data_IF_574925035387
#
_entry.id   IF_574925035387
#
_cell.length_a   1.000
_cell.length_b   1.000
_cell.length_c   1.000
_cell.angle_alpha   90.00
_cell.angle_beta   90.00
_cell.angle_gamma   90.00
#
_symmetry.space_group_name_H-M   'P 1'
#
loop_
_entity.id
_entity.type
_entity.pdbx_description
1 polymer ?
#
# COMPACT_ATOMS: atom_id res chain seq x y z
N UNK A 1 -12.64 -13.57 -1.84
CA UNK A 1 -12.44 -13.90 -0.29
C UNK A 1 -13.62 -13.63 0.48
N UNK A 2 -13.85 -12.33 0.37
CA UNK A 2 -14.46 -11.73 1.14
C UNK A 2 -16.11 -12.29 0.98
N UNK A 3 -16.62 -12.70 -0.19
CA UNK A 3 -18.07 -13.05 -0.53
C UNK A 3 -18.32 -14.45 -0.14
N UNK A 4 -16.97 -15.01 0.01
CA UNK A 4 -17.31 -16.63 0.23
C UNK A 4 -17.66 -16.97 1.86
N UNK A 5 -17.43 -16.42 3.06
CA UNK A 5 -17.92 -16.12 4.37
C UNK A 5 -18.37 -14.49 5.11
N UNK A 6 -19.47 -13.92 4.57
CA UNK A 6 -19.53 -12.12 5.12
C UNK A 6 -19.74 -11.77 6.41
N UNK A 7 -20.29 -13.03 6.96
CA UNK A 7 -20.27 -13.21 8.51
C UNK A 7 -18.92 -13.49 9.22
N UNK A 8 -18.25 -13.77 9.01
CA UNK A 8 -16.76 -14.67 9.44
C UNK A 8 -15.77 -13.17 9.07
N UNK A 9 -16.05 -13.13 7.58
CA UNK A 9 -14.83 -12.08 7.21
C UNK A 9 -15.34 -10.59 7.66
N UNK A 10 -16.78 -10.13 8.07
CA UNK A 10 -17.42 -9.28 8.78
C UNK A 10 -16.01 -9.31 10.64
N UNK A 11 -16.14 -10.48 11.06
CA UNK A 11 -15.82 -10.48 12.73
C UNK A 11 -14.07 -10.52 12.13
N UNK A 12 -13.51 -10.99 11.51
CA UNK A 12 -12.35 -11.26 11.20
C UNK A 12 -11.58 -9.49 10.55
N UNK A 13 -12.56 -8.60 10.24
CA UNK A 13 -12.58 -6.99 9.39
C UNK A 13 -12.52 -6.51 11.13
N UNK A 14 -13.65 -6.77 11.88
CA UNK A 14 -13.39 -5.72 13.04
C UNK A 14 -12.18 -6.28 13.77
N UNK A 15 -12.06 -7.91 13.84
CA UNK A 15 -10.53 -8.04 15.07
C UNK A 15 -9.39 -7.41 14.37
N UNK A 16 -9.26 -7.24 12.95
CA UNK A 16 -8.07 -6.89 12.12
C UNK A 16 -8.13 -5.30 12.91
N UNK A 17 -8.76 -4.39 12.58
CA UNK A 17 -8.98 -3.18 12.91
C UNK A 17 -8.78 -2.88 14.38
N UNK A 18 -9.19 -3.33 14.88
CA UNK A 18 -9.41 -3.94 16.65
C UNK A 18 -7.79 -3.96 17.25
N UNK A 19 -7.00 -4.54 16.05
CA UNK A 19 -5.80 -5.15 17.30
C UNK A 19 -4.85 -4.37 16.41
N UNK A 20 -4.71 -3.47 15.16
CA UNK A 20 -4.14 -2.12 15.16
C UNK A 20 -4.27 -1.64 16.56
N UNK A 21 -5.92 -0.80 16.59
CA UNK A 21 -6.09 -0.07 17.38
C UNK A 21 -6.08 -0.13 19.06
N UNK A 22 -5.43 -1.49 19.74
CA UNK A 22 -5.79 -2.06 20.79
C UNK A 22 -4.51 -2.77 21.57
N UNK A 23 -4.60 -3.83 20.17
CA UNK A 23 -3.39 -5.12 20.77
C UNK A 23 -2.00 -4.76 19.52
N UNK A 24 -2.08 -3.70 19.83
CA UNK A 24 -0.44 -3.45 18.40
C UNK A 24 0.91 -4.40 18.81
N UNK A 25 1.20 -4.80 19.96
CA UNK A 25 2.30 -5.66 20.40
C UNK A 25 1.87 -7.41 19.78
N UNK A 26 0.61 -7.41 20.11
CA UNK A 26 -0.11 -8.78 19.60
C UNK A 26 -0.25 -9.07 18.66
N UNK A 27 -0.41 -7.87 17.56
CA UNK A 27 -0.05 -7.91 16.05
C UNK A 27 1.27 -7.99 15.52
N UNK A 28 2.51 -7.51 16.33
CA UNK A 28 3.65 -7.37 16.32
C UNK A 28 4.18 -8.62 16.18
N UNK A 29 3.81 -9.53 17.96
CA UNK A 29 4.18 -10.68 17.61
C UNK A 29 3.52 -11.48 16.33
N UNK A 30 2.08 -11.62 16.09
CA UNK A 30 1.89 -12.18 14.70
C UNK A 30 2.10 -11.85 13.89
N UNK A 31 2.35 -11.04 12.91
CA UNK A 31 3.08 -10.61 11.77
C UNK A 31 4.49 -11.07 11.79
N UNK A 32 5.64 -11.11 13.27
CA UNK A 32 6.54 -11.47 12.71
C UNK A 32 6.79 -13.33 13.56
N UNK A 33 5.78 -13.84 13.39
CA UNK A 33 5.71 -15.36 13.99
C UNK A 33 6.00 -15.79 12.80
N UNK A 34 6.74 -17.15 13.01
CA UNK A 34 7.21 -17.91 12.10
C UNK A 34 5.95 -18.44 11.34
N UNK A 35 5.94 -18.42 9.96
CA UNK A 35 4.71 -19.26 9.00
C UNK A 35 4.67 -21.16 9.06
N UNK A 36 5.23 -21.13 9.42
CA UNK A 36 5.51 -23.32 9.59
C UNK A 36 4.14 -23.66 10.90
N UNK A 37 3.91 -22.64 12.16
CA UNK A 37 3.13 -23.27 13.21
C UNK A 37 1.94 -22.68 12.36
N UNK A 38 1.21 -21.55 11.48
CA UNK A 38 0.21 -20.97 11.26
C UNK A 38 0.06 -21.83 10.01
N UNK A 39 0.53 -22.60 8.86
CA UNK A 39 0.52 -23.19 7.85
C UNK A 39 0.07 -24.77 7.83
N UNK A 40 -0.09 -25.35 9.25
CA UNK A 40 -0.51 -26.74 9.51
C UNK A 40 -1.95 -26.09 9.92
N UNK A 41 -2.82 -24.77 9.84
CA UNK A 41 -4.27 -25.10 10.16
C UNK A 41 -5.04 -24.62 9.38
N UNK A 42 -6.42 -24.85 9.30
CA UNK A 42 -7.85 -24.29 8.57
C UNK A 42 -7.50 -22.96 7.94
N UNK A 43 -6.56 -21.92 7.91
CA UNK A 43 -6.35 -20.92 7.03
C UNK A 43 -6.06 -21.35 5.52
N UNK A 44 -5.10 -22.83 5.47
CA UNK A 44 -5.20 -23.39 4.15
C UNK A 44 -6.30 -22.98 3.37
N UNK A 45 -7.22 -23.45 3.78
CA UNK A 45 -8.32 -24.25 2.96
C UNK A 45 -9.69 -22.84 3.33
N UNK A 46 -9.17 -21.81 3.20
CA UNK A 46 -10.70 -20.83 3.85
C UNK A 46 -10.73 -20.49 2.02
N UNK A 47 -11.90 -20.79 1.99
CA UNK A 47 -12.41 -20.05 0.69
C UNK A 47 -12.01 -21.02 -0.58
N UNK A 48 -11.01 -22.26 -0.51
CA UNK A 48 -11.07 -22.81 -1.42
C UNK A 48 -11.92 -23.75 -2.86
N UNK A 49 -13.01 -23.91 -2.29
CA UNK A 49 -14.02 -24.43 -2.85
C UNK A 49 -14.41 -23.22 -3.68
N UNK A 50 -14.90 -21.85 -3.23
CA UNK A 50 -15.49 -20.97 -4.11
C UNK A 50 -13.82 -20.59 -4.85
N UNK A 51 -12.96 -20.51 -5.26
CA UNK A 51 -11.93 -20.31 -5.41
C UNK A 51 -11.82 -21.64 -6.47
N UNK A 52 -11.58 -22.86 -6.55
CA UNK A 52 -12.02 -24.02 -7.49
C UNK A 52 -13.62 -23.95 -8.36
N UNK A 53 -14.17 -23.29 -8.15
CA UNK A 53 -15.42 -23.45 -8.31
C UNK A 53 -15.08 -22.15 -9.60
N UNK A 54 -14.38 -20.91 -9.01
CA UNK A 54 -14.00 -19.83 -9.93
C UNK A 54 -13.09 -20.41 -10.95
N UNK A 55 -12.13 -20.91 -10.75
CA UNK A 55 -11.36 -21.49 -11.93
C UNK A 55 -12.17 -22.00 -12.68
N UNK A 56 -13.01 -23.17 -12.44
CA UNK A 56 -13.60 -24.24 -13.29
C UNK A 56 -14.82 -22.93 -14.28
N UNK A 57 -15.11 -22.00 -13.73
CA UNK A 57 -16.22 -21.52 -14.16
C UNK A 57 -15.35 -20.53 -15.65
N UNK A 58 -14.25 -19.84 -14.66
CA UNK A 58 -13.55 -19.06 -15.50
C UNK A 58 -12.70 -19.31 -16.70
N UNK A 59 -12.34 -20.06 -16.28
CA UNK A 59 -10.97 -21.11 -16.73
C UNK A 59 -9.85 -20.27 -17.58
N UNK A 60 -9.06 -19.44 -16.04
CA UNK A 60 -8.29 -18.02 -16.44
C UNK A 60 -6.61 -18.78 -17.26
N UNK A 61 -6.10 -18.33 -18.01
CA UNK A 61 -5.33 -18.01 -18.87
C UNK A 61 -4.05 -18.24 -18.22
N UNK A 62 -4.32 -17.22 -16.72
CA UNK A 62 -3.19 -16.88 -15.68
C UNK A 62 -4.01 -16.36 -14.69
N UNK A 63 -3.43 -16.96 -13.10
CA UNK A 63 -3.72 -16.14 -12.29
C UNK A 63 -2.70 -14.78 -11.48
N UNK A 64 -3.37 -14.02 -11.60
CA UNK A 64 -2.51 -12.67 -10.88
C UNK A 64 -3.18 -12.45 -9.28
N UNK A 65 -2.16 -12.93 -8.26
CA UNK A 65 -2.10 -12.55 -6.79
C UNK A 65 -1.44 -11.03 -6.62
N UNK A 66 -2.52 -10.50 -6.16
CA UNK A 66 -1.84 -8.97 -5.40
C UNK A 66 -1.85 -8.67 -3.95
N UNK A 67 -2.42 -10.03 -3.54
CA UNK A 67 -2.32 -10.04 -2.15
C UNK A 67 -1.83 -11.90 -0.92
N UNK A 68 -0.81 -12.15 -0.45
CA UNK A 68 -0.39 -13.01 -0.16
C UNK A 68 -1.57 -13.91 0.21
N UNK A 69 -1.98 -14.91 -0.23
CA UNK A 69 -2.39 -15.87 -0.04
C UNK A 69 -2.16 -17.27 0.11
N UNK A 70 -2.37 -18.22 0.89
CA UNK A 70 -1.78 -19.65 1.21
C UNK A 70 -2.84 -20.47 0.69
N UNK A 71 -3.97 -20.38 -0.15
CA UNK A 71 -5.08 -21.15 -0.93
C UNK A 71 -4.13 -21.60 -2.33
N UNK A 72 -3.40 -20.64 -2.53
CA UNK A 72 -3.13 -21.34 -3.67
C UNK A 72 -1.61 -22.14 -3.70
N UNK A 73 -1.22 -22.11 -2.55
CA UNK A 73 -0.44 -23.68 -2.51
C UNK A 73 -1.51 -24.76 -2.00
N UNK A 74 -2.43 -24.82 -1.61
CA UNK A 74 -2.56 -25.80 -1.61
C UNK A 74 -3.52 -26.38 -3.01
N UNK A 75 -3.95 -25.76 -3.69
CA UNK A 75 -4.48 -25.78 -5.14
C UNK A 75 -3.19 -26.50 -6.33
N UNK A 76 -2.02 -25.58 -6.25
CA UNK A 76 -1.09 -26.54 -6.81
C UNK A 76 -0.65 -27.47 -6.13
N UNK A 77 -0.40 -27.63 -4.85
CA UNK A 77 -0.01 -29.31 -4.70
C UNK A 77 -0.69 -30.37 -4.35
N UNK A 78 -2.31 -29.68 -4.08
CA UNK A 78 -3.08 -30.90 -4.20
C UNK A 78 -4.16 -31.52 -5.51
N UNK A 79 -4.39 -30.35 -6.63
CA UNK A 79 -5.41 -30.16 -7.34
C UNK A 79 -4.64 -29.96 -8.85
N UNK A 80 -3.18 -30.20 -9.12
CA UNK A 80 -2.10 -30.05 -10.15
C UNK A 80 -2.53 -28.84 -11.27
N UNK A 81 -2.89 -27.93 -10.43
CA UNK A 81 -3.35 -26.73 -11.40
C UNK A 81 -2.15 -26.33 -12.16
N UNK A 82 -1.91 -26.72 -13.18
CA UNK A 82 -0.98 -26.07 -14.12
C UNK A 82 -0.86 -24.54 -15.08
N UNK A 83 -1.75 -23.71 -14.36
CA UNK A 83 -2.40 -22.36 -14.57
C UNK A 83 -0.99 -21.59 -14.24
N UNK A 84 -0.10 -20.63 -14.77
CA UNK A 84 0.62 -20.05 -14.76
C UNK A 84 -0.04 -18.99 -13.45
N UNK A 85 0.77 -18.53 -12.11
CA UNK A 85 0.56 -17.87 -11.22
C UNK A 85 1.61 -17.09 -11.03
N UNK A 86 1.45 -15.40 -11.15
CA UNK A 86 2.19 -14.35 -11.49
C UNK A 86 1.75 -13.48 -9.88
N UNK A 87 2.49 -12.92 -8.68
CA UNK A 87 2.45 -12.52 -8.12
C UNK A 87 3.19 -11.14 -8.00
N UNK A 88 2.47 -10.45 -8.15
CA UNK A 88 2.89 -9.01 -7.36
C UNK A 88 2.98 -8.51 -5.96
N UNK A 89 3.94 -8.17 -5.51
CA UNK A 89 4.12 -7.89 -4.00
C UNK A 89 3.69 -6.13 -3.76
N UNK A 90 3.29 -5.84 -3.38
CA UNK A 90 2.80 -4.64 -3.07
C UNK A 90 3.46 -3.76 -1.67
N UNK A 91 4.46 -4.21 -1.55
CA UNK A 91 5.56 -3.89 -0.31
C UNK A 91 6.83 -3.25 -0.53
N UNK A 92 7.74 -2.48 -0.05
CA UNK A 92 8.50 -2.20 -0.06
C UNK A 92 10.30 -3.41 0.56
N UNK A 93 9.30 -4.53 1.86
CA UNK A 93 10.45 -5.02 2.21
C UNK A 93 9.80 -6.46 2.11
N UNK A 94 10.61 -7.57 1.69
CA UNK A 94 9.88 -8.89 1.81
C UNK A 94 8.87 -9.70 3.04
N UNK A 95 8.50 -10.14 2.92
CA UNK A 95 7.58 -10.60 4.18
C UNK A 95 7.09 -12.32 3.71
N UNK A 96 7.93 -12.73 4.65
CA UNK A 96 7.67 -14.83 3.89
C UNK A 96 6.28 -14.94 3.29
N UNK A 97 5.08 -14.45 3.75
CA UNK A 97 3.75 -14.41 3.31
C UNK A 97 3.57 -14.28 1.94
N UNK A 98 4.53 -13.36 0.99
CA UNK A 98 4.75 -13.14 -0.45
C UNK A 98 5.25 -14.19 -0.85
N UNK A 99 5.67 -15.49 -0.11
CA UNK A 99 6.72 -15.90 -0.95
C UNK A 99 5.57 -17.46 -1.43
N UNK A 100 5.03 -17.61 -3.14
CA UNK A 100 4.07 -18.60 -3.09
C UNK A 100 4.61 -19.89 -3.74
N UNK A 101 5.39 -20.58 -2.99
CA UNK A 101 5.81 -21.74 -3.81
C UNK A 101 5.89 -22.53 -5.08
N UNK A 102 5.05 -22.29 -5.78
CA UNK A 102 4.80 -22.78 -7.48
C UNK A 102 4.48 -21.57 -8.07
N UNK A 103 5.17 -19.84 -7.85
CA UNK A 103 4.98 -18.55 -8.72
C UNK A 103 5.58 -18.71 -10.03
N UNK A 104 5.16 -18.29 -10.81
CA UNK A 104 6.20 -18.29 -12.03
C UNK A 104 6.45 -17.34 -12.39
N UNK A 105 6.09 -16.28 -11.83
CA UNK A 105 6.62 -14.88 -11.83
C UNK A 105 6.20 -14.08 -10.32
N UNK A 106 7.37 -13.34 -9.63
CA UNK A 106 7.30 -12.37 -8.80
C UNK A 106 7.72 -10.94 -9.56
N UNK A 107 6.64 -10.09 -9.34
CA UNK A 107 7.09 -8.39 -9.99
C UNK A 107 7.25 -7.80 -8.57
N UNK A 108 7.93 -7.24 -8.19
CA UNK A 108 9.02 -6.68 -6.86
C UNK A 108 9.24 -4.82 -7.11
N UNK A 109 9.10 -4.41 -6.24
CA UNK A 109 9.52 -3.10 -6.15
C UNK A 109 10.91 -3.04 -6.69
N UNK A 110 11.62 -3.27 -5.63
CA UNK A 110 13.32 -2.84 -6.13
C UNK A 110 14.17 -3.81 -6.19
N UNK A 111 15.40 -3.53 -6.44
CA UNK A 111 16.28 -4.69 -6.40
C UNK A 111 16.59 -5.12 -5.01
N UNK A 112 16.32 -4.65 -4.06
CA UNK A 112 16.52 -4.77 -2.44
C UNK A 112 16.03 -5.94 -2.36
N UNK A 113 14.33 -5.87 -2.89
CA UNK A 113 13.38 -6.68 -2.41
C UNK A 113 13.22 -7.83 -3.61
N UNK A 114 14.36 -7.90 -4.76
CA UNK A 114 14.47 -9.13 -5.22
C UNK A 114 15.83 -9.83 -4.86
N UNK A 115 16.61 -9.36 -4.25
CA UNK A 115 17.97 -9.89 -3.52
C UNK A 115 17.14 -10.39 -1.92
N UNK A 116 16.31 -10.21 -1.96
CA UNK A 116 15.56 -11.00 -0.22
C UNK A 116 15.13 -11.95 -0.87
N UNK A 117 14.63 -12.09 -2.28
CA UNK A 117 13.85 -13.37 -3.01
C UNK A 117 14.89 -14.36 -3.07
N UNK A 118 15.90 -13.98 -3.20
CA UNK A 118 17.32 -14.72 -4.32
C UNK A 118 17.98 -15.26 -2.75
N UNK A 119 18.12 -14.73 -1.38
CA UNK A 119 18.82 -15.12 -0.52
C UNK A 119 17.73 -15.72 0.35
N UNK A 120 16.53 -16.18 0.11
CA UNK A 120 15.39 -17.09 0.54
C UNK A 120 15.34 -18.31 -0.08
N UNK A 121 16.14 -18.17 -1.17
CA UNK A 121 16.22 -19.32 -2.69
C UNK A 121 15.04 -19.53 -3.30
N UNK A 122 14.92 -18.35 -4.06
CA UNK A 122 13.37 -18.00 -5.19
C UNK A 122 14.75 -18.25 -5.93
N UNK A 123 14.23 -18.66 -7.29
CA UNK A 123 15.55 -18.45 -8.81
C UNK A 123 15.04 -17.29 -9.27
N UNK A 124 16.44 -16.07 -9.44
CA UNK A 124 16.44 -15.25 -9.82
C UNK A 124 15.96 -14.41 -11.01
N UNK A 125 15.33 -15.85 -12.08
CA UNK A 125 14.72 -15.31 -13.28
C UNK A 125 13.21 -15.11 -13.34
N UNK A 126 12.78 -16.03 -12.11
CA UNK A 126 11.49 -15.65 -11.71
C UNK A 126 10.95 -14.20 -11.35
N UNK A 127 12.01 -13.50 -11.04
CA UNK A 127 12.01 -12.40 -9.89
C UNK A 127 12.18 -11.12 -10.83
N UNK A 128 11.26 -9.60 -11.31
CA UNK A 128 11.06 -8.79 -12.17
C UNK A 128 11.32 -7.87 -11.04
N UNK A 129 12.15 -6.80 -11.07
CA UNK A 129 12.11 -5.77 -10.49
C UNK A 129 11.15 -4.27 -11.74
N UNK A 130 10.01 -4.73 -11.24
CA UNK A 130 9.31 -3.69 -12.34
C UNK A 130 8.39 -2.08 -11.13
N UNK A 131 8.77 -1.88 -10.10
CA UNK A 131 8.21 -1.19 -9.25
C UNK A 131 7.01 -1.95 -9.17
N UNK A 132 5.68 -1.29 -7.84
CA UNK A 132 4.72 -1.94 -7.31
C UNK A 132 3.59 -0.86 -8.28
N UNK A 133 2.96 -1.37 -9.11
CA UNK A 133 1.69 -1.00 -10.31
C UNK A 133 0.78 0.12 -9.28
N UNK A 134 0.58 1.01 -9.81
CA UNK A 134 -0.37 2.33 -9.97
C UNK A 134 -1.01 2.48 -11.23
N UNK A 135 -2.38 3.61 -11.01
CA UNK A 135 -2.94 4.04 -11.75
C UNK A 135 -1.76 5.35 -12.35
N UNK A 136 -1.78 5.20 -13.73
CA UNK A 136 -0.78 6.19 -14.74
C UNK A 136 -1.24 7.37 -14.44
N UNK A 137 -2.36 7.90 -14.01
CA UNK A 137 -2.82 9.60 -13.50
C UNK A 137 -1.59 10.21 -13.00
N UNK A 138 -1.18 9.33 -11.91
CA UNK A 138 -0.06 9.06 -11.15
C UNK A 138 1.56 9.56 -11.69
N UNK A 139 1.61 9.03 -12.84
CA UNK A 139 3.31 9.52 -13.63
C UNK A 139 2.62 10.83 -15.27
N UNK A 140 1.44 11.28 -15.06
CA UNK A 140 1.16 12.49 -16.27
C UNK A 140 1.43 13.61 -15.61
N UNK A 141 2.42 14.22 -16.19
CA UNK A 141 2.11 15.94 -15.93
C UNK A 141 0.49 16.47 -15.57
N UNK A 142 0.61 17.43 -14.55
CA UNK A 142 -0.46 18.63 -14.37
C UNK A 142 0.48 19.84 -14.11
N UNK A 143 -0.96 20.82 -14.23
CA UNK A 143 -0.55 22.12 -14.06
C UNK A 143 -0.85 22.40 -12.94
N UNK A 144 -0.08 22.06 -11.63
CA UNK A 144 0.65 21.74 -10.16
C UNK A 144 -0.31 23.65 -9.89
N UNK A 145 -0.41 24.91 -10.42
CA UNK A 145 -0.03 26.18 -10.25
C UNK A 145 -2.09 26.36 -10.40
N UNK A 146 -2.09 26.01 -11.47
CA UNK A 146 -3.66 26.41 -11.80
C UNK A 146 -4.69 25.11 -10.62
N UNK A 147 -4.14 23.94 -10.11
CA UNK A 147 -5.00 23.41 -9.60
C UNK A 147 -4.90 23.48 -7.99
N UNK A 148 -3.73 24.65 -7.60
CA UNK A 148 -4.13 24.99 -6.23
C UNK A 148 -4.81 26.48 -6.59
N UNK A 149 -5.02 27.13 -7.73
CA UNK A 149 -5.58 28.65 -7.93
C UNK A 149 -7.40 27.68 -8.06
N UNK A 150 -7.60 26.79 -9.01
CA UNK A 150 -9.15 26.52 -8.80
C UNK A 150 -9.72 25.68 -7.67
N UNK A 151 -8.60 25.51 -6.41
CA UNK A 151 -9.28 25.08 -5.07
C UNK A 151 -9.35 25.81 -4.09
N UNK A 152 -8.83 27.46 -4.27
CA UNK A 152 -8.41 28.51 -3.78
C UNK A 152 -7.58 28.46 -2.96
N UNK A 153 -6.58 28.06 -2.74
CA UNK A 153 -5.22 27.89 -2.66
C UNK A 153 -4.60 28.86 -3.29
N UNK A 154 -2.99 29.45 -2.29
CA UNK A 154 -2.03 30.30 -3.28
C UNK A 154 -1.03 29.28 -3.95
N UNK A 155 -0.69 29.07 -4.68
CA UNK A 155 0.21 29.01 -5.85
C UNK A 155 1.74 29.27 -5.02
N UNK A 156 1.84 29.90 -4.68
CA UNK A 156 2.72 30.37 -4.11
C UNK A 156 3.62 30.15 -2.54
N UNK A 157 2.49 29.46 -2.09
CA UNK A 157 2.82 29.21 -0.47
C UNK A 157 3.25 27.52 -0.74
N UNK A 158 3.90 27.28 0.32
CA UNK A 158 4.50 25.99 0.43
C UNK A 158 2.91 24.84 0.76
N UNK A 159 2.70 24.06 0.35
CA UNK A 159 1.35 23.14 0.31
C UNK A 159 2.00 21.70 0.56
N UNK A 160 1.31 21.70 2.29
CA UNK A 160 1.44 20.75 3.25
C UNK A 160 -0.21 19.25 2.70
N UNK A 161 0.24 18.55 2.21
CA UNK A 161 -0.75 17.22 2.34
C UNK A 161 -0.78 16.64 3.09
N UNK A 162 -2.21 16.24 4.10
CA UNK A 162 -2.14 15.22 5.30
C UNK A 162 -3.23 14.73 5.29
N UNK A 163 -3.10 13.12 4.85
CA UNK A 163 -3.85 11.92 4.90
C UNK A 163 -4.29 11.04 6.46
N UNK A 164 -5.53 11.27 6.29
CA UNK A 164 -6.01 10.64 7.85
C UNK A 164 -6.27 9.14 7.21
N UNK A 165 -5.94 8.65 5.50
CA UNK A 165 -6.07 7.16 5.51
C UNK A 165 -7.29 6.94 5.10
N UNK A 166 -7.93 5.85 5.02
CA UNK A 166 -9.02 5.27 4.62
C UNK A 166 -10.74 5.24 5.72
N UNK A 167 -9.39 4.77 6.90
CA UNK A 167 -10.78 5.16 7.68
C UNK A 167 -10.14 6.28 9.26
N UNK A 168 -9.50 6.86 8.57
CA UNK A 168 -9.57 8.78 9.39
C UNK A 168 -8.97 7.81 11.10
N UNK A 169 -8.34 7.04 11.53
CA UNK A 169 -8.18 6.54 12.50
C UNK A 169 -7.19 7.55 14.04
N UNK A 170 -6.77 8.53 13.10
CA UNK A 170 -5.65 9.57 14.37
C UNK A 170 -6.37 10.87 14.98
N UNK A 171 -5.96 11.18 15.92
CA UNK A 171 -6.21 12.26 16.96
C UNK A 171 -5.34 13.41 16.75
N UNK A 172 -6.24 14.60 16.97
CA UNK A 172 -4.74 15.62 17.10
C UNK A 172 -4.28 15.83 15.97
N UNK A 173 -5.48 15.90 14.66
CA UNK A 173 -4.83 17.10 13.20
C UNK A 173 -5.50 17.87 13.30
N UNK A 174 -6.23 18.34 14.34
CA UNK A 174 -6.47 19.62 14.70
C UNK A 174 -5.36 20.91 15.15
N UNK A 175 -5.15 20.20 16.11
CA UNK A 175 -3.41 20.31 16.75
C UNK A 175 -2.75 21.02 15.71
N UNK A 176 -2.43 19.72 15.24
CA UNK A 176 -1.17 19.40 14.05
C UNK A 176 -1.21 20.85 13.20
N UNK A 177 -2.46 20.88 12.44
CA UNK A 177 -2.95 21.64 11.68
C UNK A 177 -2.10 23.30 12.33
N UNK A 178 -3.21 23.25 13.29
CA UNK A 178 -3.04 24.76 14.01
C UNK A 178 -1.00 24.73 14.11
N UNK A 179 -0.35 23.84 14.61
CA UNK A 179 0.88 24.16 14.84
C UNK A 179 2.07 24.22 13.88
N UNK A 180 1.54 23.20 12.66
CA UNK A 180 2.26 23.35 11.30
C UNK A 180 2.08 25.19 10.83
N UNK A 181 1.20 25.15 11.08
CA UNK A 181 0.86 27.03 10.37
C UNK A 181 1.32 27.50 11.49
N UNK A 182 1.42 27.81 12.30
CA UNK A 182 1.83 28.57 13.50
C UNK A 182 3.76 28.15 13.38
N UNK A 183 4.37 27.09 12.88
CA UNK A 183 6.11 27.40 13.02
C UNK A 183 6.09 27.32 11.56
N UNK A 184 5.43 27.63 10.19
CA UNK A 184 5.47 28.24 8.78
C UNK A 184 4.89 28.74 8.25
N UNK A 185 4.92 30.39 8.69
CA UNK A 185 4.52 30.93 8.48
C UNK A 185 4.21 31.18 6.83
N UNK A 186 4.78 30.63 5.46
CA UNK A 186 4.44 30.07 4.31
C UNK A 186 3.78 28.82 3.26
N UNK A 187 3.22 28.35 4.90
CA UNK A 187 2.31 27.27 4.56
C UNK A 187 0.98 27.26 4.70
N UNK A 188 -0.02 26.41 3.66
CA UNK A 188 -0.74 26.24 3.64
C UNK A 188 -1.17 24.34 3.85
N UNK A 189 -2.13 23.95 4.38
CA UNK A 189 -2.81 22.61 4.57
C UNK A 189 -3.96 22.08 4.02
N UNK A 190 -4.00 21.20 3.17
CA UNK A 190 -4.65 20.05 2.35
C UNK A 190 -4.99 19.13 3.29
N UNK A 191 -6.03 18.73 4.39
CA UNK A 191 -6.36 17.71 4.96
C UNK A 191 -7.66 16.72 4.09
N UNK A 192 -6.95 15.46 4.17
CA UNK A 192 -8.05 14.58 3.16
C UNK A 192 -8.13 13.63 4.43
N UNK A 193 -9.60 14.13 4.87
CA UNK A 193 -10.56 12.82 5.71
C UNK A 193 -10.51 11.08 5.80
N UNK A 194 -10.59 11.19 4.01
CA UNK A 194 -11.09 10.11 3.58
C UNK A 194 -12.63 9.54 4.08
N UNK A 195 -13.02 8.61 4.50
CA UNK A 195 -14.57 8.43 4.45
C UNK A 195 -14.89 8.75 5.91
N UNK A 196 -13.80 9.34 6.75
CA UNK A 196 -14.67 9.85 7.69
C UNK A 196 -15.35 11.18 8.13
N UNK A 197 -16.87 11.10 7.88
CA UNK A 197 -17.37 12.31 7.84
C UNK A 197 -17.46 12.91 9.18
N UNK A 198 -17.08 12.63 10.16
CA UNK A 198 -17.22 13.10 11.45
C UNK A 198 -15.40 14.07 11.50
N UNK A 199 -14.39 13.26 11.65
CA UNK A 199 -13.47 13.97 11.10
C UNK A 199 -13.37 15.15 10.08
N UNK A 200 -14.22 15.11 8.75
CA UNK A 200 -14.38 16.16 7.88
C UNK A 200 -15.20 17.28 8.37
N UNK A 201 -16.29 16.99 9.27
CA UNK A 201 -17.15 17.96 10.33
C UNK A 201 -16.60 18.91 11.13
N UNK A 202 -15.87 18.11 11.72
CA UNK A 202 -15.04 18.57 13.58
C UNK A 202 -14.02 19.51 12.52
N UNK A 203 -13.08 19.23 11.58
CA UNK A 203 -11.74 20.08 11.15
C UNK A 203 -12.42 21.41 10.34
N UNK A 204 -13.88 20.95 9.64
CA UNK A 204 -13.60 21.75 8.78
C UNK A 204 -14.58 23.63 9.73
N UNK A 205 -15.41 23.03 10.89
CA UNK A 205 -15.75 23.85 12.10
C UNK A 205 -14.91 24.78 12.55
N UNK A 206 -13.70 24.21 13.04
CA UNK A 206 -12.66 24.64 13.43
C UNK A 206 -11.93 25.32 12.87
N UNK A 207 -11.67 25.10 11.00
CA UNK A 207 -10.84 25.97 10.38
C UNK A 207 -11.56 27.02 9.42
N UNK A 208 -12.92 26.82 9.43
CA UNK A 208 -14.00 27.70 8.17
C UNK A 208 -13.27 29.13 8.19
N UNK A 209 -12.86 29.90 9.04
CA UNK A 209 -12.00 30.81 8.50
C UNK A 209 -10.85 31.31 8.54
N UNK A 210 -10.07 29.63 8.14
CA UNK A 210 -8.94 30.40 7.45
C UNK A 210 -7.85 29.66 6.17
N UNK A 211 -8.56 30.82 5.20
CA UNK A 211 -7.89 30.38 4.17
C UNK A 211 -6.67 29.56 3.45
N UNK A 212 -5.55 29.43 4.72
CA UNK A 212 -4.38 28.73 4.64
C UNK A 212 -4.73 27.14 4.78
N UNK A 213 -6.23 26.82 4.96
CA UNK A 213 -6.70 24.99 5.81
C UNK A 213 -7.66 25.13 4.55
N UNK A 214 -7.65 23.93 3.88
CA UNK A 214 -8.56 23.37 3.09
C UNK A 214 -8.85 21.75 3.58
N UNK A 215 -10.65 21.63 4.10
CA UNK A 215 -10.74 20.12 4.87
C UNK A 215 -11.56 19.57 3.31
N UNK A 216 -10.82 18.11 3.04
CA UNK A 216 -11.45 17.16 2.03
C UNK A 216 -11.88 16.08 2.74
N UNK A 217 -13.08 15.35 2.33
CA UNK A 217 -13.59 14.21 2.30
C UNK A 217 -12.28 12.91 1.78
N UNK A 218 -13.44 12.08 1.20
CA UNK A 218 -12.77 11.20 0.24
C UNK A 218 -12.78 12.10 -0.94
N UNK A 219 -11.57 12.11 -1.72
CA UNK A 219 -11.44 12.21 -3.70
C UNK A 219 -10.77 11.52 -3.91
N UNK A 220 -11.15 11.62 -5.56
CA UNK A 220 -10.68 10.91 -6.38
C UNK A 220 -9.27 11.54 -7.52
N UNK A 221 -8.79 13.08 -6.68
CA UNK A 221 -7.93 13.72 -6.93
C UNK A 221 -6.96 13.53 -6.36
N UNK A 222 -6.34 12.18 -6.00
CA UNK A 222 -5.22 12.28 -4.87
C UNK A 222 -3.69 12.55 -5.37
N UNK A 223 -3.87 12.16 -6.99
CA UNK A 223 -2.51 12.53 -7.76
C UNK A 223 -2.58 14.02 -7.89
N UNK A 224 -3.31 14.65 -8.12
CA UNK A 224 -3.27 16.35 -8.21
C UNK A 224 -3.00 16.63 -7.10
N UNK A 225 -3.50 16.04 -5.55
CA UNK A 225 -3.28 17.55 -4.18
C UNK A 225 -1.64 16.37 -4.38
N UNK A 226 -0.93 15.52 -4.09
CA UNK A 226 0.21 14.83 -4.34
C UNK A 226 0.87 15.80 -5.28
N UNK A 227 0.86 15.80 -6.37
CA UNK A 227 1.43 16.38 -7.45
C UNK A 227 1.62 18.15 -6.97
N UNK A 228 0.90 18.81 -6.31
CA UNK A 228 0.54 20.31 -6.03
C UNK A 228 0.99 20.36 -4.78
N UNK A 229 2.11 19.31 -3.74
CA UNK A 229 2.51 19.90 -2.15
C UNK A 229 3.70 19.64 -2.24
N UNK A 230 4.34 20.04 -1.73
CA UNK A 230 5.28 19.96 -0.96
C UNK A 230 6.07 18.62 -0.38
N UNK A 231 4.95 18.53 0.08
CA UNK A 231 5.41 17.76 1.67
C UNK A 231 3.73 16.66 1.78
N UNK A 232 4.05 15.41 2.35
CA UNK A 232 2.81 14.90 2.65
C UNK A 232 2.70 14.09 3.64
N UNK A 233 2.12 13.99 4.92
CA UNK A 233 1.88 13.43 5.97
C UNK A 233 0.79 12.29 5.72
N UNK A 234 1.31 11.25 6.04
CA UNK A 234 0.50 10.04 5.63
C UNK A 234 0.90 8.78 6.73
N UNK A 235 0.42 7.66 6.51
CA UNK A 235 0.45 6.23 6.72
C UNK A 235 1.12 5.50 5.42
N UNK A 236 1.98 4.43 5.89
CA UNK A 236 3.20 4.24 5.01
C UNK A 236 2.35 2.96 4.30
N UNK A 237 1.17 2.81 3.99
CA UNK A 237 0.98 1.79 3.15
C UNK A 237 1.12 1.84 1.18
N UNK A 238 1.74 0.34 1.05
CA UNK A 238 2.21 0.35 -0.04
C UNK A 238 2.06 0.64 -1.61
N UNK A 239 0.76 1.00 -1.34
CA UNK A 239 0.34 1.56 -2.85
C UNK A 239 0.41 3.58 -2.45
N UNK A 240 -0.13 4.12 -1.39
CA UNK A 240 -0.13 5.35 -0.83
C UNK A 240 0.76 5.99 -1.34
N UNK A 241 2.18 5.10 -0.60
CA UNK A 241 3.64 5.30 -0.52
C UNK A 241 3.99 5.55 -2.18
N UNK A 242 3.86 4.72 -2.62
CA UNK A 242 4.55 4.29 -4.40
C UNK A 242 3.61 5.76 -5.11
N UNK A 243 2.36 6.05 -4.94
CA UNK A 243 1.51 6.93 -5.45
C UNK A 243 2.02 8.01 -4.94
N UNK A 244 3.01 8.44 -4.03
CA UNK A 244 3.82 9.43 -3.28
C UNK A 244 5.53 9.42 -3.64
N UNK A 245 5.39 8.54 -4.34
CA UNK A 245 7.12 8.07 -4.62
C UNK A 245 7.10 9.17 -5.95
N UNK A 246 5.91 8.26 -6.84
CA UNK A 246 5.80 8.90 -8.42
C UNK A 246 6.08 9.97 -8.59
N UNK A 247 4.85 10.91 -7.90
CA UNK A 247 4.74 12.14 -7.74
C UNK A 247 6.28 13.10 -7.04
N UNK A 248 7.47 12.52 -6.63
CA UNK A 248 8.43 12.42 -5.78
C UNK A 248 8.00 13.64 -5.00
N UNK A 249 6.92 13.30 -4.04
CA UNK A 249 6.46 13.69 -2.99
C UNK A 249 7.07 13.64 -1.47
N UNK A 250 8.45 14.14 -0.66
CA UNK A 250 8.49 13.89 0.37
C UNK A 250 7.48 13.63 1.34
N UNK A 251 7.77 12.65 2.42
CA UNK A 251 6.65 11.85 2.96
C UNK A 251 7.22 11.88 4.59
N UNK A 252 5.88 12.13 5.35
CA UNK A 252 6.12 12.28 7.14
C UNK A 252 5.09 10.71 7.34
N UNK A 253 5.87 9.85 7.34
CA UNK A 253 4.93 8.61 8.38
C UNK A 253 4.40 8.81 10.07
N UNK A 254 2.84 9.07 9.81
CA UNK A 254 2.92 9.39 11.29
C UNK A 254 2.31 8.08 12.16
N UNK A 255 3.19 7.74 13.24
CA UNK A 255 2.66 6.57 14.18
C UNK A 255 2.45 5.35 13.02
N UNK A 256 3.45 4.73 12.06
CA UNK A 256 3.45 3.49 11.58
C UNK A 256 3.21 2.28 12.52
N UNK A 257 2.40 1.52 11.79
CA UNK A 257 1.99 0.47 12.45
C UNK A 257 2.70 -0.61 12.20
N UNK A 258 2.91 -1.63 13.66
CA UNK A 258 4.16 -2.58 13.20
C UNK A 258 3.69 -3.45 12.14
N UNK A 259 5.06 -3.94 11.74
CA UNK A 259 4.89 -4.92 10.35
C UNK A 259 4.88 -4.32 9.07
N UNK A 260 3.68 -4.59 8.13
CA UNK A 260 4.23 -4.02 6.96
C UNK A 260 4.37 -2.20 6.64
N UNK A 261 3.58 -1.44 7.66
CA UNK A 261 3.64 -0.35 7.95
C UNK A 261 4.91 0.28 7.65
N UNK A 262 5.54 0.11 9.11
CA UNK A 262 6.73 0.14 9.57
C UNK A 262 7.78 -0.23 8.61
N UNK A 263 8.03 -1.35 8.21
CA UNK A 263 8.67 -2.17 7.01
C UNK A 263 8.79 -1.30 5.89
N UNK A 264 7.53 -0.73 5.48
CA UNK A 264 7.60 0.46 4.10
C UNK A 264 7.86 1.77 4.51
N UNK A 265 7.48 2.07 6.08
CA UNK A 265 8.50 3.27 6.24
C UNK A 265 10.17 3.50 6.46
N UNK A 266 10.83 2.29 7.16
CA UNK A 266 12.12 2.16 7.48
C UNK A 266 12.66 2.21 5.71
N UNK A 267 12.10 1.46 5.35
CA UNK A 267 12.73 1.32 3.83
C UNK A 267 12.42 2.88 3.26
N UNK A 268 11.78 3.72 3.00
CA UNK A 268 11.59 4.99 2.73
C UNK A 268 12.75 5.93 3.38
N UNK A 269 12.72 5.93 4.69
CA UNK A 269 13.26 6.76 5.08
C UNK A 269 15.14 6.47 5.36
N UNK A 270 15.45 4.85 5.29
CA UNK A 270 16.94 4.71 4.94
C UNK A 270 17.40 5.20 3.33
N UNK A 271 16.25 4.68 2.36
CA UNK A 271 16.77 5.99 1.06
C UNK A 271 16.25 7.20 1.40
N UNK A 272 16.20 8.13 2.02
CA UNK A 272 15.98 9.24 2.52
C UNK A 272 14.70 9.93 1.54
N UNK A 273 13.46 9.08 1.54
CA UNK A 273 12.23 9.96 0.62
C UNK A 273 11.78 10.46 1.36
N UNK A 274 11.84 9.71 2.80
CA UNK A 274 11.06 9.98 3.94
C UNK A 274 11.60 10.39 5.23
N UNK A 275 10.28 10.68 6.28
CA UNK A 275 10.65 10.83 7.83
C UNK A 275 9.69 10.02 8.55
N UNK A 276 10.06 9.29 9.37
CA UNK A 276 9.09 8.97 10.24
C UNK A 276 9.04 9.69 11.77
N UNK A 277 7.37 9.58 12.22
CA UNK A 277 7.55 10.42 13.59
C UNK A 277 6.82 9.95 14.19
N UNK A 278 7.01 9.47 15.32
CA UNK A 278 6.28 8.31 16.58
C UNK A 278 5.08 9.31 16.90
N UNK A 279 5.11 10.28 16.63
CA UNK A 279 4.06 11.44 17.95
C UNK A 279 3.89 12.48 16.44
N UNK A 280 2.88 13.54 17.07
CA UNK A 280 2.37 14.43 16.05
C UNK A 280 3.32 15.39 16.48
N UNK A 281 3.92 15.91 17.54
CA UNK A 281 4.78 16.63 17.86
C UNK A 281 6.07 16.82 17.38
N UNK A 282 6.67 15.35 17.03
CA UNK A 282 7.90 14.96 16.24
C UNK A 282 7.51 15.68 14.88
N UNK A 283 6.34 14.92 14.24
CA UNK A 283 5.82 15.20 12.85
C UNK A 283 6.06 16.94 12.35
N UNK A 284 5.38 17.62 13.02
CA UNK A 284 5.22 18.97 13.50
C UNK A 284 6.87 19.38 13.38
N UNK A 285 7.97 19.18 14.15
CA UNK A 285 9.17 19.81 14.03
C UNK A 285 9.71 19.05 12.78
N UNK A 286 9.65 17.95 11.95
CA UNK A 286 10.18 17.53 11.00
C UNK A 286 9.58 18.77 9.74
N UNK A 287 8.50 18.45 9.63
CA UNK A 287 7.56 19.58 8.56
C UNK A 287 8.35 21.51 9.33
N UNK A 288 8.36 21.61 10.16
CA UNK A 288 9.26 22.87 10.38
C UNK A 288 10.96 22.76 9.80
N UNK A 289 11.24 21.60 9.87
CA UNK A 289 12.87 21.43 9.60
C UNK A 289 13.14 21.35 8.36
N UNK A 290 11.61 20.72 7.66
CA UNK A 290 12.07 20.58 5.95
C UNK A 290 11.25 21.87 5.42
N UNK A 291 10.54 22.72 5.68
CA UNK A 291 9.85 24.01 5.60
C UNK A 291 10.84 24.97 5.12
N UNK A 292 11.48 25.38 6.69
CA UNK A 292 12.52 26.18 6.51
C UNK A 292 13.92 26.17 6.41
N UNK A 293 14.33 24.82 5.12
CA UNK A 293 15.08 24.69 5.21
C UNK A 293 15.24 24.02 3.93
N UNK A 294 15.48 24.59 2.61
CA UNK A 294 14.95 24.18 1.16
C UNK A 294 15.79 23.12 0.74
N UNK A 295 17.33 22.67 1.84
CA UNK A 295 18.44 21.74 0.92
C UNK A 295 17.79 20.04 1.64
N UNK A 296 17.48 20.07 2.41
CA UNK A 296 17.34 18.80 2.90
C UNK A 296 15.92 18.38 2.04
N UNK A 297 14.51 18.89 1.55
CA UNK A 297 13.55 18.66 1.29
C UNK A 297 14.17 18.65 -0.30
N UNK A 298 15.01 19.26 -1.01
CA UNK A 298 15.64 19.54 -2.40
C UNK A 298 16.35 17.69 -2.54
N UNK A 299 16.78 17.27 -1.64
CA UNK A 299 17.95 16.18 -1.79
C UNK A 299 16.57 15.49 -1.68
N UNK A 300 16.03 15.38 -0.59
CA UNK A 300 15.05 14.03 -1.01
C UNK A 300 14.23 13.95 -2.15
N UNK A 301 13.56 15.03 -2.88
CA UNK A 301 13.04 15.65 -4.36
C UNK A 301 14.26 14.25 -5.29
N UNK A 302 14.98 14.87 -5.19
CA UNK A 302 16.23 14.57 -6.35
C UNK A 302 16.62 12.71 -6.41
N UNK A 303 16.58 12.52 -5.11
CA UNK A 303 16.80 10.76 -4.90
C UNK A 303 15.61 10.26 -4.89
N UNK A 304 14.54 10.80 -4.64
CA UNK A 304 13.09 9.93 -5.59
C UNK A 304 13.11 10.06 -7.11
N UNK A 305 13.64 11.19 -7.46
CA UNK A 305 13.29 11.62 -9.22
C UNK A 305 14.54 10.65 -9.80
N UNK A 306 15.72 10.22 -9.00
CA UNK A 306 16.82 9.27 -9.66
C UNK A 306 16.56 7.50 -9.61
N UNK A 307 15.40 7.26 -8.07
CA UNK A 307 14.96 5.65 -7.98
C UNK A 307 13.58 5.17 -8.60
N UNK A 308 13.06 6.35 -8.55
CA UNK A 308 11.37 6.13 -9.46
C UNK A 308 11.80 5.29 -10.70
N UNK A 309 11.01 3.99 -10.50
CA UNK A 309 10.61 3.26 -11.55
C UNK A 309 8.87 3.72 -12.43
N UNK A 310 9.35 3.84 -13.92
CA UNK A 310 8.11 4.39 -14.53
C UNK A 310 7.60 3.44 -14.99
N UNK A 311 6.08 3.24 -15.31
CA UNK A 311 5.59 2.35 -15.99
C UNK A 311 5.41 1.22 -15.42
N UNK A 312 5.24 0.59 -14.48
CA UNK A 312 5.33 -0.45 -14.26
C UNK A 312 3.97 -0.99 -14.09
N UNK A 313 2.47 -0.60 -13.94
CA UNK A 313 1.89 -1.06 -14.51
C UNK A 313 1.66 -1.73 -15.99
N UNK A 314 2.34 -1.13 -17.19
CA UNK A 314 2.71 -1.75 -18.54
C UNK A 314 4.04 -2.46 -18.91
N UNK A 315 4.80 -2.52 -18.16
CA UNK A 315 5.70 -3.42 -17.85
C UNK A 315 5.13 -4.94 -17.53
N UNK A 316 4.13 -4.71 -16.19
CA UNK A 316 4.09 -5.73 -15.65
C UNK A 316 2.80 -6.66 -16.94
N UNK A 317 1.88 -6.07 -17.43
CA UNK A 317 0.83 -6.38 -17.85
C UNK A 317 1.62 -6.99 -18.91
N UNK A 318 2.34 -6.16 -20.05
CA UNK A 318 3.71 -6.69 -21.10
C UNK A 318 4.08 -8.43 -20.49
N UNK A 319 4.78 -8.06 -19.75
CA UNK A 319 5.36 -9.31 -19.39
C UNK A 319 4.16 -10.60 -18.78
N UNK A 320 2.85 -10.14 -18.32
CA UNK A 320 1.91 -11.52 -18.48
C UNK A 320 1.50 -11.87 -19.47
N UNK A 321 1.56 -10.82 -20.40
CA UNK A 321 0.77 -11.22 -21.73
C UNK A 321 2.05 -12.18 -22.78
N UNK A 322 2.92 -12.11 -22.32
CA UNK A 322 3.92 -13.02 -23.02
C UNK A 322 3.95 -14.13 -22.35
N UNK A 323 3.51 -14.23 -20.57
CA UNK A 323 3.87 -15.61 -20.02
C UNK A 323 2.47 -15.97 -20.42
N UNK A 324 1.33 -15.50 -20.61
CA UNK A 324 0.01 -16.31 -21.55
C UNK A 324 0.45 -16.95 -22.94
N UNK A 325 1.26 -16.11 -24.03
CA UNK A 325 1.24 -16.59 -25.15
C UNK A 325 1.85 -17.88 -25.02
N UNK A 326 3.18 -18.45 -24.15
CA UNK A 326 4.04 -19.67 -23.98
C UNK A 326 3.65 -20.72 -23.74
N UNK A 327 2.08 -20.57 -23.03
CA UNK A 327 1.49 -21.89 -22.33
C UNK A 327 -0.36 -21.75 -22.96
N UNK A 328 0.16 -22.78 -23.91
CA UNK A 328 -0.74 -23.42 -25.00
C UNK A 328 -1.52 -24.30 -24.68
N UNK A 329 -2.08 -24.44 -23.36
CA UNK A 329 -2.90 -25.83 -23.55
C UNK A 329 -4.49 -25.62 -22.80
N UNK A 330 -5.39 -25.68 -22.69
CA UNK A 330 -6.94 -26.18 -21.90
C UNK A 330 -6.39 -26.71 -20.74
N UNK A 331 -6.49 -26.66 -19.72
CA UNK A 331 -6.39 -27.31 -18.12
C UNK A 331 -7.69 -27.51 -17.46
N UNK A 332 -7.07 -29.11 -17.41
CA UNK A 332 -8.59 -29.44 -16.65
C UNK A 332 -7.97 -29.95 -15.12
N UNK A 333 -8.46 -29.36 -14.10
CA UNK A 333 -8.07 -29.39 -12.64
C UNK A 333 -8.95 -30.85 -12.27
N UNK A 334 -7.55 -31.26 -12.08
CA UNK A 334 -7.73 -32.79 -10.81
C UNK A 334 -7.18 -32.87 -9.66
N UNK A 335 -8.06 -33.01 -8.59
CA UNK A 335 -7.66 -33.53 -7.43
C UNK A 335 -9.03 -33.46 -6.22
N UNK A 336 -8.72 -34.37 -5.00
CA UNK A 336 -9.76 -34.21 -4.44
C UNK A 336 -9.47 -33.57 -2.64
N UNK A 337 -10.55 -32.62 -2.60
CA UNK A 337 -10.56 -32.50 -1.05
C UNK A 337 -10.32 -33.28 -0.02
N UNK A 338 -9.30 -33.53 0.41
CA UNK A 338 -8.93 -33.95 1.73
C UNK A 338 -10.69 -34.30 2.89
N UNK A 339 -10.34 -35.26 3.30
CA UNK A 339 -12.02 -35.36 4.55
C UNK A 339 -11.95 -34.38 5.47
N UNK A 340 -10.91 -34.35 5.90
CA UNK A 340 -11.04 -33.52 7.06
C UNK A 340 -11.37 -32.06 6.54
N UNK A 341 -11.21 -31.18 5.12
CA UNK A 341 -11.08 -30.27 5.04
C UNK A 341 -12.47 -30.17 3.79
N UNK A 342 -13.12 -31.23 4.09
CA UNK A 342 -14.66 -30.67 3.50
C UNK A 342 -15.61 -30.59 4.57
N UNK A 343 -15.15 -30.49 5.84
CA UNK A 343 -16.26 -29.86 6.77
C UNK A 343 -15.86 -28.15 6.81
N UNK A 344 -15.36 -27.95 6.20
CA UNK A 344 -14.94 -26.03 6.36
C UNK A 344 -15.03 -25.48 4.95
N UNK A 345 -15.48 -26.32 3.95
CA UNK A 345 -15.81 -26.02 1.95
C UNK A 345 -17.32 -25.82 2.33
N UNK A 346 -18.20 -26.00 2.67
CA UNK A 346 -19.73 -26.09 2.70
C UNK A 346 -20.06 -24.45 2.75
#
# INVERSE_FOLDING_TARGET
>A
FMEAHPILTSICKKWYINSFKYFRNMYKGFYYSRPDKLNKCFYKYYGLNKLINLLIKEKPDLILLTFPTPVMSVLTEQFNINIPVATVMTDYRLHKNWITPYSTRYYVATKETKQDFIDVGIDPSTVKVTGIPIDNKFETPINQKQWLIDNNLDPDKQTILMSAGAFGVSKGFDTMITDILAKSANAQVVMICGKSKELKRSLTAKFKSNENVLILGYTKHMNEWMASSQLMITKPGGITITEGFARCIPMIFLNPAPGQELENALYFEEKGFGKIADTPEEAIKIVASLTNGNEQLTNMISTMEQDKIKYATQTICQDLLDLIGHSSQPQEIYGKVPLYARFFVK
#
